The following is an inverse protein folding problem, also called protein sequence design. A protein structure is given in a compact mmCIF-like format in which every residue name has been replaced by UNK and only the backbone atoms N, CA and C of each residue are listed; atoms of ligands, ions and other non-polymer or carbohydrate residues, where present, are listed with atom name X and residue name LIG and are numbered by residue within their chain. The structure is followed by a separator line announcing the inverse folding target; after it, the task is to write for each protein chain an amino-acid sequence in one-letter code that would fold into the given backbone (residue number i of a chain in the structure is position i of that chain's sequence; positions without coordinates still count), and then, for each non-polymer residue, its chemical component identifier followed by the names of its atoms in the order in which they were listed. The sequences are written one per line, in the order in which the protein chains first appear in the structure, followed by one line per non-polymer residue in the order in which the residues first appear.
data_IF_529573626192
#
_entry.id   IF_529573626192
#
_cell.length_a   1.000
_cell.length_b   1.000
_cell.length_c   1.000
_cell.angle_alpha   90.00
_cell.angle_beta   90.00
_cell.angle_gamma   90.00
#
_symmetry.space_group_name_H-M   'P 1'
#
loop_
_entity.id
_entity.type
_entity.pdbx_description
1 polymer ?
#
# COMPACT_ATOMS: atom_id res chain seq x y z
N UNK A 1 4.20 5.56 8.57
CA UNK A 1 4.97 5.42 7.02
C UNK A 1 5.18 7.07 6.44
N UNK A 2 6.54 7.31 5.52
CA UNK A 2 6.55 8.51 5.02
C UNK A 2 5.48 8.81 3.77
N UNK A 3 5.83 7.03 2.85
CA UNK A 3 4.90 7.32 1.67
C UNK A 3 3.36 7.41 2.17
N UNK A 4 2.48 7.20 2.93
CA UNK A 4 1.00 7.49 3.62
C UNK A 4 1.06 8.07 3.65
N UNK A 5 2.12 9.00 4.65
CA UNK A 5 1.84 10.57 4.81
C UNK A 5 1.72 11.82 3.82
N UNK A 6 2.88 11.04 2.95
CA UNK A 6 2.90 12.32 1.72
C UNK A 6 1.70 11.92 0.81
N UNK A 7 1.06 11.30 1.13
CA UNK A 7 -0.10 10.94 0.18
C UNK A 7 -0.85 11.31 1.03
N UNK A 8 -1.15 11.49 2.12
CA UNK A 8 -2.29 11.77 3.18
C UNK A 8 -1.90 13.50 3.05
N UNK A 9 -0.79 14.06 2.84
CA UNK A 9 -1.10 15.28 2.94
C UNK A 9 -1.62 16.10 1.58
N UNK A 10 -1.47 15.45 0.19
CA UNK A 10 -2.37 15.25 -1.09
C UNK A 10 -3.93 15.16 -0.64
N UNK A 11 -4.09 14.59 -0.31
CA UNK A 11 -5.92 13.98 0.54
C UNK A 11 -6.29 15.10 1.16
N UNK A 12 -5.05 15.83 1.77
CA UNK A 12 -5.64 17.51 2.68
C UNK A 12 -5.92 18.25 1.79
N UNK A 13 -5.42 18.29 1.23
CA UNK A 13 -5.18 19.59 0.02
C UNK A 13 -6.70 19.29 -1.16
N UNK A 14 -7.16 18.01 -0.89
CA UNK A 14 -8.28 17.82 -2.01
C UNK A 14 -8.09 17.25 -2.96
N UNK A 15 -6.82 16.44 -3.40
CA UNK A 15 -6.39 16.30 -4.31
C UNK A 15 -6.37 14.61 -4.02
N UNK A 16 -7.03 13.63 -5.33
CA UNK A 16 -6.92 12.00 -5.42
C UNK A 16 -5.44 11.63 -5.26
N UNK A 17 -5.30 10.51 -4.12
CA UNK A 17 -3.80 10.40 -3.75
C UNK A 17 -3.92 9.11 -3.17
N UNK A 18 -2.63 8.52 -4.44
CA UNK A 18 -2.47 7.13 -3.99
C UNK A 18 -0.74 6.67 -3.45
N UNK A 19 -0.55 6.03 -2.52
CA UNK A 19 0.46 5.30 -2.10
C UNK A 19 0.88 4.03 -2.54
N UNK A 20 2.09 4.26 -3.09
CA UNK A 20 2.41 3.36 -3.54
C UNK A 20 3.44 2.60 -2.80
N UNK A 21 3.97 1.35 -2.73
CA UNK A 21 5.05 0.91 -1.58
C UNK A 21 5.03 -1.20 -2.16
N UNK A 22 6.28 -0.85 -2.22
CA UNK A 22 6.90 -2.64 -2.68
C UNK A 22 7.13 -3.15 -1.11
N UNK A 23 6.63 -4.38 -0.91
CA UNK A 23 6.63 -5.03 -0.40
C UNK A 23 7.82 -5.74 -0.04
N UNK A 24 8.46 -5.83 1.33
CA UNK A 24 10.31 -6.42 1.85
C UNK A 24 11.21 -5.13 0.96
N UNK A 25 12.29 -5.26 2.23
CA UNK A 25 13.25 -5.04 1.67
C UNK A 25 14.31 -5.64 0.53
N UNK A 26 14.54 -4.54 -0.10
CA UNK A 26 16.23 -5.77 -1.36
C UNK A 26 15.64 -4.84 -2.97
N UNK A 27 14.37 -4.18 -3.23
CA UNK A 27 14.25 -3.78 -4.28
C UNK A 27 14.87 -4.66 -5.77
N UNK A 28 14.62 -5.70 -5.53
CA UNK A 28 15.55 -6.57 -6.76
C UNK A 28 14.69 -6.33 -7.81
N UNK A 29 13.09 -6.26 -7.72
CA UNK A 29 11.62 -6.00 -8.42
C UNK A 29 11.54 -4.69 -8.62
N UNK A 30 12.24 -3.84 -7.84
CA UNK A 30 11.42 -2.33 -8.30
C UNK A 30 11.08 -1.76 -9.56
N UNK A 31 11.00 -2.18 -10.47
CA UNK A 31 11.05 -1.47 -12.43
C UNK A 31 9.70 -2.76 -12.51
N UNK A 32 9.16 -3.74 -11.62
CA UNK A 32 8.01 -5.06 -11.94
C UNK A 32 7.02 -4.36 -11.15
N UNK A 33 7.55 -3.18 -10.22
CA UNK A 33 6.88 -2.53 -9.20
C UNK A 33 6.25 -1.16 -9.64
N UNK A 34 7.13 -0.16 -10.26
CA UNK A 34 7.28 0.89 -10.69
C UNK A 34 6.16 0.63 -11.99
N UNK A 35 6.13 -0.28 -13.22
CA UNK A 35 5.37 -0.72 -14.27
C UNK A 35 4.04 -1.04 -13.65
N UNK A 36 3.91 -1.26 -12.64
CA UNK A 36 2.73 -2.12 -12.11
C UNK A 36 1.49 -0.57 -11.44
N UNK A 37 2.41 -0.23 -11.06
CA UNK A 37 2.21 1.46 -10.22
C UNK A 37 1.58 2.38 -11.45
N UNK A 38 2.46 2.05 -12.34
CA UNK A 38 2.42 2.93 -13.63
C UNK A 38 1.14 2.42 -14.62
N UNK A 39 1.02 1.36 -14.62
CA UNK A 39 -0.46 0.50 -15.42
C UNK A 39 -1.98 0.89 -14.43
N UNK A 40 -1.87 0.69 -13.07
CA UNK A 40 -2.50 0.79 -12.29
C UNK A 40 -3.08 2.75 -12.96
N UNK A 41 -2.34 3.54 -12.83
CA UNK A 41 -2.86 4.78 -12.56
C UNK A 41 -3.46 5.16 -14.42
N UNK A 42 -2.75 4.63 -15.21
CA UNK A 42 -3.07 4.88 -16.69
C UNK A 42 -4.64 4.05 -16.84
N UNK A 43 -5.14 3.08 -16.10
CA UNK A 43 -6.48 1.96 -16.51
C UNK A 43 -7.27 3.32 -15.34
N UNK A 44 -6.99 3.83 -14.19
CA UNK A 44 -7.87 4.53 -13.92
C UNK A 44 -7.81 5.62 -14.40
N UNK A 45 -7.11 6.42 -15.25
CA UNK A 45 -7.56 7.19 -16.08
C UNK A 45 -8.42 7.20 -17.05
N UNK A 46 -7.77 6.17 -17.64
CA UNK A 46 -8.32 5.52 -18.67
C UNK A 46 -10.16 5.70 -18.99
N UNK A 47 -10.58 4.37 -17.48
CA UNK A 47 -11.93 4.65 -17.26
C UNK A 47 -12.25 5.45 -16.42
N UNK A 48 -12.13 6.75 -16.32
CA UNK A 48 -12.65 7.57 -15.39
C UNK A 48 -12.59 7.64 -14.18
N UNK A 49 -12.36 6.94 -13.61
CA UNK A 49 -12.09 6.37 -12.10
C UNK A 49 -11.42 7.38 -11.13
N UNK A 50 -10.45 8.49 -11.94
CA UNK A 50 -9.95 9.44 -11.12
C UNK A 50 -11.15 11.08 -10.96
N UNK A 51 -12.36 10.53 -10.40
CA UNK A 51 -12.99 11.48 -9.66
C UNK A 51 -12.59 12.77 -9.77
N UNK A 52 -13.44 14.02 -9.09
CA UNK A 52 -12.89 15.19 -8.73
C UNK A 52 -13.46 15.52 -6.98
N UNK A 53 -14.06 14.27 -6.43
CA UNK A 53 -14.02 14.41 -4.98
C UNK A 53 -12.27 13.11 -4.47
N UNK A 54 -11.88 13.54 -3.46
CA UNK A 54 -10.76 13.95 -2.81
C UNK A 54 -11.00 12.00 -2.09
N UNK A 55 -9.84 11.02 -2.37
CA UNK A 55 -9.60 9.88 -2.07
C UNK A 55 -8.48 9.62 -2.12
N UNK A 56 -7.95 8.72 -1.23
CA UNK A 56 -6.93 8.04 -0.41
C UNK A 56 -6.51 6.45 -0.56
N UNK A 57 -6.05 5.68 -1.02
CA UNK A 57 -5.42 4.60 -1.48
C UNK A 57 -3.81 4.24 -0.99
N UNK A 58 -3.88 3.37 -0.19
CA UNK A 58 -2.72 2.48 0.04
C UNK A 58 -2.33 1.20 -0.97
N UNK A 59 -1.65 0.81 -1.94
CA UNK A 59 -1.01 -0.51 -2.54
C UNK A 59 0.21 -0.50 -2.38
N UNK A 60 -0.02 -1.58 -2.09
CA UNK A 60 1.19 -2.76 -1.52
C UNK A 60 1.70 -3.54 -2.45
N UNK A 61 2.58 -3.31 -3.13
CA UNK A 61 2.68 -4.56 -4.44
C UNK A 61 3.96 -5.42 -4.32
N UNK A 62 3.58 -6.66 -4.18
CA UNK A 62 4.94 -7.85 -3.79
C UNK A 62 6.31 -7.63 -4.64
N UNK A 63 7.10 -8.17 -4.03
CA UNK A 63 8.09 -7.81 -4.44
C UNK A 63 8.85 -9.28 -5.19
N UNK A 64 8.38 -9.87 -6.78
CA UNK A 64 8.31 -10.29 -7.46
C UNK A 64 8.74 -9.99 -8.85
N UNK A 65 8.76 -10.99 -9.92
CA UNK A 65 9.03 -10.72 -11.29
C UNK A 65 7.33 -10.06 -11.84
N UNK A 66 7.33 -9.49 -12.86
CA UNK A 66 6.00 -8.78 -13.15
C UNK A 66 4.98 -10.06 -13.43
N UNK A 67 5.71 -11.03 -14.02
CA UNK A 67 4.65 -12.49 -14.90
C UNK A 67 4.25 -13.12 -13.29
N UNK A 68 4.67 -12.89 -12.18
CA UNK A 68 4.55 -13.51 -11.08
C UNK A 68 3.75 -12.82 -9.90
N UNK A 69 3.62 -11.63 -10.65
CA UNK A 69 2.47 -10.79 -9.97
C UNK A 69 0.82 -11.28 -10.48
N UNK A 70 0.24 -11.37 -9.45
CA UNK A 70 -1.51 -11.95 -9.75
C UNK A 70 -2.19 -10.43 -9.60
N UNK A 71 -3.60 -11.17 -9.97
CA UNK A 71 -4.40 -9.81 -9.95
C UNK A 71 -4.84 -8.39 -8.81
N UNK A 72 -4.91 -7.64 -8.60
CA UNK A 72 -4.87 -6.55 -7.42
C UNK A 72 -6.19 -7.44 -6.87
N UNK A 73 -5.83 -7.36 -5.15
CA UNK A 73 -7.10 -7.11 -4.25
C UNK A 73 -7.42 -6.00 -3.87
N UNK A 74 -8.93 -5.33 -3.39
CA UNK A 74 -9.59 -5.22 -2.70
C UNK A 74 -9.20 -5.46 -1.00
N UNK A 75 -8.69 -4.82 -0.12
CA UNK A 75 -7.96 -5.24 1.00
C UNK A 75 -8.31 -4.50 1.91
N UNK A 76 -8.51 -4.92 3.58
CA UNK A 76 -8.49 -4.20 4.65
C UNK A 76 -6.82 -4.01 5.59
N UNK A 77 -6.96 -3.03 5.95
CA UNK A 77 -5.68 -2.84 6.46
C UNK A 77 -5.70 -4.21 7.57
N UNK A 78 -4.45 -5.03 7.65
CA UNK A 78 -3.90 -5.71 9.08
C UNK A 78 -3.46 -5.26 10.06
N UNK A 79 -2.83 -5.80 11.23
CA UNK A 79 -2.43 -5.18 12.02
C UNK A 79 -0.94 -5.68 12.25
N UNK A 80 -0.22 -4.65 12.62
CA UNK A 80 1.17 -5.71 13.09
C UNK A 80 1.97 -5.74 14.33
N UNK A 81 2.55 -6.88 14.80
CA UNK A 81 2.71 -6.83 16.24
C UNK A 81 3.42 -4.94 16.67
N UNK A 82 3.55 -5.37 18.10
CA UNK A 82 4.47 -3.87 18.58
C UNK A 82 5.91 -4.08 17.60
N UNK A 83 6.06 -2.87 17.26
CA UNK A 83 7.65 -2.74 16.79
C UNK A 83 8.68 -3.19 18.24
N UNK A 84 10.03 -3.80 17.71
CA UNK A 84 10.92 -4.35 18.45
C UNK A 84 11.26 -2.55 19.02
N UNK A 85 11.78 -3.35 20.14
CA UNK A 85 12.67 -1.89 21.15
C UNK A 85 13.77 -1.30 20.48
N UNK A 86 13.42 -0.23 21.05
CA UNK A 86 14.95 0.72 20.24
C UNK A 86 16.24 0.94 20.42
N UNK A 87 16.96 0.64 19.43
CA UNK A 87 18.30 0.05 19.98
C UNK A 87 18.97 1.41 20.45
N UNK A 88 19.33 1.69 21.32
CA UNK A 88 20.88 2.82 22.22
C UNK A 88 22.37 2.50 21.50
N UNK A 89 22.30 3.55 20.82
CA UNK A 89 23.88 3.46 20.35
C UNK A 89 24.40 4.54 20.95
N UNK A 90 26.19 4.78 21.28
CA UNK A 90 26.54 6.22 21.45
C UNK A 90 27.32 6.43 19.98
N UNK A 91 27.11 7.92 19.82
CA UNK A 91 27.72 8.32 18.55
C UNK A 91 29.25 8.36 18.86
N UNK A 92 29.93 8.77 17.67
CA UNK A 92 31.73 8.84 17.62
C UNK A 92 32.12 10.07 19.00
N UNK A 93 31.14 11.07 19.31
CA UNK A 93 30.96 12.21 19.87
C UNK A 93 30.87 12.19 21.28
N UNK A 94 29.90 10.61 21.98
CA UNK A 94 29.48 10.07 22.88
C UNK A 94 28.06 10.48 23.22
N UNK A 95 27.27 10.59 22.24
CA UNK A 95 26.24 11.30 22.08
C UNK A 95 25.23 9.82 22.13
N UNK A 96 23.85 9.76 23.32
CA UNK A 96 23.46 8.66 22.84
C UNK A 96 22.16 8.89 21.77
N UNK A 97 22.22 7.64 20.88
CA UNK A 97 21.16 7.80 19.82
C UNK A 97 20.60 6.38 19.95
N UNK A 98 19.38 7.01 19.14
CA UNK A 98 18.13 5.76 19.72
C UNK A 98 17.75 5.41 17.93
N UNK A 99 17.84 4.39 17.77
CA UNK A 99 17.15 3.79 16.72
C UNK A 99 15.78 3.27 16.60
N UNK A 100 14.73 3.82 15.56
CA UNK A 100 14.07 2.63 15.78
C UNK A 100 13.30 1.37 15.48
N UNK A 101 13.52 0.31 16.40
CA UNK A 101 13.40 -1.22 15.85
C UNK A 101 12.86 -1.48 15.30
N UNK A 102 12.82 -2.45 14.32
CA UNK A 102 12.23 -3.39 13.06
C UNK A 102 10.49 -3.05 13.58
N UNK A 103 9.93 -3.46 12.30
CA UNK A 103 8.61 -3.10 12.21
C UNK A 103 8.34 -4.82 12.80
N UNK A 104 7.10 -4.92 13.88
CA UNK A 104 6.60 -6.04 14.38
C UNK A 104 6.45 -6.65 12.87
N UNK A 105 6.08 -8.38 13.28
CA UNK A 105 5.44 -8.97 11.97
C UNK A 105 3.80 -8.96 12.04
N UNK A 106 3.16 -9.55 10.83
CA UNK A 106 1.93 -9.03 10.85
C UNK A 106 1.16 -9.85 12.17
N UNK A 107 0.31 -9.53 12.73
CA UNK A 107 -0.73 -9.87 13.74
C UNK A 107 -1.76 -10.29 13.12
N UNK A 108 -2.25 -9.49 12.57
CA UNK A 108 -3.24 -9.83 11.62
C UNK A 108 -3.10 -10.17 10.36
N UNK A 109 -3.08 -11.21 10.05
CA UNK A 109 -3.08 -11.67 8.70
C UNK A 109 -4.29 -12.51 7.49
N UNK A 110 -5.06 -12.07 8.39
CA UNK A 110 -6.20 -13.59 8.02
C UNK A 110 -6.69 -13.13 6.66
N UNK A 111 -7.28 -13.81 5.90
CA UNK A 111 -8.09 -13.50 4.83
C UNK A 111 -8.88 -11.84 4.28
N UNK A 112 -8.61 -11.25 3.34
CA UNK A 112 -9.23 -9.98 3.46
C UNK A 112 -7.80 -9.06 3.22
N UNK A 113 -7.01 -9.10 4.24
CA UNK A 113 -5.89 -8.38 4.72
C UNK A 113 -4.56 -8.24 3.40
N UNK A 114 -3.89 -7.06 3.47
CA UNK A 114 -3.36 -6.60 2.64
C UNK A 114 -1.83 -7.45 3.19
N UNK A 115 -1.85 -7.97 4.05
CA UNK A 115 -0.50 -8.86 4.56
C UNK A 115 -0.97 -9.87 3.66
N UNK A 116 -2.16 -10.67 3.84
CA UNK A 116 -2.55 -12.06 3.19
C UNK A 116 -2.64 -11.57 1.70
N UNK A 117 -2.99 -10.91 1.09
CA UNK A 117 -2.96 -10.64 -0.01
C UNK A 117 -1.58 -10.31 -0.60
N UNK A 118 -0.63 -9.69 0.08
CA UNK A 118 0.63 -9.39 -0.66
C UNK A 118 2.12 -11.10 -0.40
N UNK A 119 1.46 -11.70 1.02
CA UNK A 119 2.29 -13.05 0.80
C UNK A 119 1.56 -14.03 -0.06
N UNK A 120 0.42 -13.83 -0.83
CA UNK A 120 -0.04 -14.98 -1.77
C UNK A 120 0.18 -14.69 -3.44
N UNK A 121 1.23 -13.15 -3.63
CA UNK A 121 1.70 -12.91 -4.81
C UNK A 121 0.43 -11.73 -5.70
N UNK A 122 -0.80 -11.36 -4.69
CA UNK A 122 -1.51 -10.35 -5.05
C UNK A 122 -1.01 -8.86 -4.88
N UNK A 123 -1.66 -7.95 -5.27
CA UNK A 123 -1.25 -6.83 -5.55
C UNK A 123 -2.79 -6.10 -4.54
N UNK A 124 -2.11 -5.46 -2.78
CA UNK A 124 -3.13 -5.19 -2.19
C UNK A 124 -3.70 -3.75 -2.58
N UNK A 125 -4.77 -3.67 -2.76
CA UNK A 125 -5.40 -2.21 -2.97
C UNK A 125 -5.97 -1.89 -1.53
N UNK A 126 -5.58 -0.47 -0.86
CA UNK A 126 -6.13 -0.34 0.22
C UNK A 126 -6.95 0.92 0.21
N UNK A 127 -8.38 1.35 0.32
CA UNK A 127 -9.07 2.36 0.89
C UNK A 127 -8.64 2.66 2.09
N UNK A 128 -7.96 4.06 1.82
CA UNK A 128 -7.71 4.50 3.73
C UNK A 128 -8.92 5.68 3.62
N UNK A 129 -9.33 6.00 4.63
CA UNK A 129 -10.54 6.87 4.90
C UNK A 129 -10.32 7.74 6.72
N UNK A 130 -10.49 8.81 6.71
CA UNK A 130 -10.31 9.63 8.14
C UNK A 130 -11.80 9.94 8.20
N UNK A 131 -12.94 9.12 8.27
CA UNK A 131 -14.35 9.42 9.34
C UNK A 131 -15.19 8.62 8.43
N UNK A 132 -16.21 7.66 8.88
CA UNK A 132 -17.40 7.64 8.41
C UNK A 132 -18.15 7.36 7.47
N UNK A 133 -17.87 7.20 6.43
CA UNK A 133 -18.32 6.44 5.20
C UNK A 133 -17.76 4.75 4.49
N UNK A 134 -17.98 3.70 5.39
CA UNK A 134 -17.50 2.93 4.87
C UNK A 134 -17.79 1.84 4.24
N UNK A 135 -18.87 1.89 4.05
CA UNK A 135 -19.98 1.03 3.95
C UNK A 135 -20.56 1.07 2.05
N UNK A 136 -20.71 2.63 1.53
CA UNK A 136 -20.39 2.67 0.07
C UNK A 136 -19.38 3.24 -0.62
N UNK A 137 -18.59 3.15 0.00
CA UNK A 137 -17.12 3.46 -0.99
C UNK A 137 -16.40 1.92 -1.36
N UNK A 138 -16.73 1.01 -0.32
CA UNK A 138 -16.18 -0.30 0.11
C UNK A 138 -17.05 -0.92 -1.64
N UNK A 139 -17.91 -0.64 -1.91
CA UNK A 139 -18.95 -1.04 -2.85
C UNK A 139 -17.89 -0.44 -4.56
N UNK A 140 -17.87 0.70 -4.56
CA UNK A 140 -17.22 1.61 -5.67
C UNK A 140 -15.81 0.66 -5.48
N UNK A 141 -15.11 0.70 -5.04
CA UNK A 141 -13.67 0.07 -5.37
C UNK A 141 -13.78 -1.14 -5.15
N UNK A 142 -14.97 -2.31 -5.06
CA UNK A 142 -14.70 -3.78 -5.05
C UNK A 142 -15.12 -3.65 -6.85
N UNK A 143 -16.15 -2.71 -7.54
CA UNK A 143 -16.03 -2.84 -8.83
C UNK A 143 -14.71 -2.44 -9.69
N UNK A 144 -14.31 -1.05 -9.17
CA UNK A 144 -13.10 -0.58 -9.56
C UNK A 144 -11.52 -1.40 -10.03
N UNK A 145 -11.53 -2.37 -9.06
CA UNK A 145 -10.44 -3.80 -8.68
C UNK A 145 -11.18 -4.46 -9.67
N UNK A 146 -12.38 -4.73 -10.11
CA UNK A 146 -12.07 -5.83 -10.75
C UNK A 146 -12.39 -5.15 -12.58
N UNK A 147 -12.02 -4.28 -12.54
CA UNK A 147 -12.12 -3.32 -13.57
C UNK A 147 -10.49 -3.12 -14.36
N UNK A 148 -9.78 -3.22 -13.50
CA UNK A 148 -8.27 -2.91 -13.38
C UNK A 148 -7.48 -4.33 -13.94
N UNK A 149 -7.81 -4.57 -14.85
CA UNK A 149 -7.28 -6.10 -16.34
C UNK A 149 -5.47 -5.92 -16.19
N UNK A 150 -4.89 -5.40 -15.63
CA UNK A 150 -3.35 -5.18 -15.99
C UNK A 150 -2.19 -6.91 -15.83
N UNK A 151 -3.04 -7.39 -14.84
CA UNK A 151 -1.93 -8.62 -14.14
C UNK A 151 -2.73 -9.86 -14.56
N UNK A 152 -2.01 -10.53 -15.56
CA UNK A 152 -2.79 -11.72 -15.98
C UNK A 152 -3.80 -12.17 -15.03
N UNK A 153 -4.80 -12.69 -15.55
CA UNK A 153 -5.52 -13.91 -15.14
C UNK A 153 -4.98 -15.36 -15.72
#
# INVERSE_FOLDING_TARGET
SGTVGAAMEGFLFGIPSIAFSQVDKGWAEIEAAAATARQMVLDMKSQQLIGTSPWLLNVNIPNMPLEALKSIKLCRLGRRHSAEQAIVQQSPRGETMYWIGSAGAAKDDSEGTDFHATAHGHVAMTPLYFYLIYYYILGYWAQTASKLTGVAS
#
